data_IF_333969838868
#
_entry.id   IF_333969838868
#
_cell.length_a   1.000
_cell.length_b   1.000
_cell.length_c   1.000
_cell.angle_alpha   90.00
_cell.angle_beta   90.00
_cell.angle_gamma   90.00
#
_symmetry.space_group_name_H-M   'P 1'
#
loop_
_entity.id
_entity.type
_entity.pdbx_description
1 polymer ?
#
# COMPACT_ATOMS: atom_id res chain seq x y z
N UNK A 1 1.54 29.57 -24.57
CA UNK A 1 0.56 30.07 -23.22
C UNK A 1 1.79 30.10 -21.95
N UNK A 2 1.11 31.21 -21.63
CA UNK A 2 2.10 32.94 -20.59
C UNK A 2 1.37 32.73 -19.25
N UNK A 3 1.62 32.06 -17.98
CA UNK A 3 1.06 32.11 -16.78
C UNK A 3 1.06 33.13 -16.33
N UNK A 4 -0.38 34.13 -15.98
CA UNK A 4 -0.24 35.03 -15.50
C UNK A 4 -0.61 35.24 -14.71
N UNK A 5 -1.38 34.18 -13.20
CA UNK A 5 -1.88 34.38 -11.88
C UNK A 5 -1.47 32.75 -11.48
N UNK A 6 -1.17 32.50 -10.31
CA UNK A 6 -1.50 31.35 -9.78
C UNK A 6 -1.72 31.83 -8.23
N UNK A 7 -3.10 31.05 -8.22
CA UNK A 7 -4.22 31.24 -6.65
C UNK A 7 -4.11 30.49 -5.94
N UNK A 8 -3.17 29.93 -6.29
CA UNK A 8 -3.29 28.29 -4.88
C UNK A 8 -1.71 27.37 -5.27
N UNK A 9 -1.08 27.73 -3.79
CA UNK A 9 0.26 27.06 -3.94
C UNK A 9 0.55 26.26 -2.91
N UNK A 10 0.43 24.75 -3.21
CA UNK A 10 0.36 23.92 -1.85
C UNK A 10 2.20 23.90 -1.85
N UNK A 11 2.77 24.30 -0.58
CA UNK A 11 4.17 24.18 -1.20
C UNK A 11 4.62 23.40 0.43
N UNK A 12 5.21 22.98 0.17
CA UNK A 12 5.82 21.94 1.37
C UNK A 12 7.24 21.70 1.40
N UNK A 13 7.93 21.52 3.08
CA UNK A 13 9.25 21.25 3.06
C UNK A 13 9.72 19.93 2.56
N UNK A 14 10.70 19.68 1.83
CA UNK A 14 10.86 18.55 1.13
C UNK A 14 12.68 18.37 1.78
N UNK A 15 13.03 17.29 1.71
CA UNK A 15 14.33 16.73 2.01
C UNK A 15 14.10 15.27 1.30
N UNK A 16 15.71 15.36 1.13
CA UNK A 16 15.77 13.98 0.35
C UNK A 16 16.06 12.82 1.42
N UNK A 17 15.11 12.88 1.78
CA UNK A 17 14.90 11.36 2.94
C UNK A 17 15.25 9.65 3.00
N UNK A 18 14.85 9.59 1.48
CA UNK A 18 15.15 8.26 1.33
C UNK A 18 16.36 7.92 0.58
N UNK A 19 16.99 8.90 -0.09
CA UNK A 19 18.45 8.85 -0.93
C UNK A 19 19.48 8.17 -0.07
N UNK A 20 19.48 8.38 0.95
CA UNK A 20 20.98 7.17 1.95
C UNK A 20 20.26 6.03 1.46
N UNK A 21 18.80 5.67 2.23
CA UNK A 21 18.84 4.12 1.70
C UNK A 21 18.93 3.46 0.40
N UNK A 22 18.28 4.20 -0.79
CA UNK A 22 18.58 3.93 -1.97
C UNK A 22 20.38 3.71 -2.62
N UNK A 23 20.84 5.02 -1.70
CA UNK A 23 22.79 5.21 -2.30
C UNK A 23 23.25 3.53 -1.41
N UNK A 24 22.69 3.13 -0.28
CA UNK A 24 23.26 2.28 0.52
C UNK A 24 22.88 0.64 -0.07
N UNK A 25 21.94 0.87 -0.60
CA UNK A 25 21.18 -0.48 -1.38
C UNK A 25 21.92 -0.70 -2.83
N UNK A 26 22.29 0.68 -3.06
CA UNK A 26 23.15 0.48 -4.70
C UNK A 26 24.48 0.04 -4.49
N UNK A 27 25.07 0.61 -3.15
CA UNK A 27 26.46 0.55 -2.62
C UNK A 27 26.88 -1.11 -2.56
N UNK A 28 25.62 -1.95 -2.02
CA UNK A 28 25.67 -3.27 -1.47
C UNK A 28 25.37 -3.96 -2.72
N UNK A 29 24.53 -3.66 -3.64
CA UNK A 29 24.22 -4.28 -4.86
C UNK A 29 25.54 -4.35 -5.81
N UNK A 30 26.08 -3.11 -5.78
CA UNK A 30 27.86 -3.18 -6.78
C UNK A 30 28.77 -3.85 -5.97
N UNK A 31 28.89 -4.29 -4.81
CA UNK A 31 29.67 -4.72 -4.37
C UNK A 31 29.48 -6.68 -3.90
N UNK A 32 27.91 -6.57 -4.14
CA UNK A 32 27.72 -8.07 -4.14
C UNK A 32 28.72 -8.86 -5.31
N UNK A 33 28.76 -9.78 -4.77
CA UNK A 33 29.86 -11.13 -5.68
C UNK A 33 28.70 -11.90 -6.11
N UNK A 34 27.56 -12.46 -5.60
CA UNK A 34 26.38 -13.63 -6.07
C UNK A 34 25.29 -12.74 -6.20
N UNK A 35 25.04 -13.56 -7.29
CA UNK A 35 23.08 -13.12 -8.28
C UNK A 35 22.38 -12.70 -6.71
N UNK A 36 22.05 -13.98 -5.89
CA UNK A 36 21.02 -13.75 -5.00
C UNK A 36 21.31 -12.42 -4.13
N UNK A 37 22.42 -12.34 -3.74
CA UNK A 37 22.58 -10.43 -2.82
C UNK A 37 22.49 -9.32 -3.90
N UNK A 38 22.79 -9.43 -5.35
CA UNK A 38 22.34 -8.44 -5.90
C UNK A 38 20.98 -8.49 -6.71
N UNK A 39 20.18 -9.26 -6.58
CA UNK A 39 19.06 -9.79 -6.11
C UNK A 39 18.50 -9.28 -5.30
N UNK A 40 18.27 -9.88 -3.79
CA UNK A 40 18.35 -9.17 -2.84
C UNK A 40 18.10 -7.80 -2.73
N UNK A 41 19.10 -6.62 -2.90
CA UNK A 41 19.31 -5.07 -2.85
C UNK A 41 18.53 -4.60 -4.28
N UNK A 42 18.28 -5.40 -5.33
CA UNK A 42 17.74 -4.77 -6.59
C UNK A 42 16.15 -4.88 -5.72
N UNK A 43 15.63 -5.93 -4.92
CA UNK A 43 14.52 -6.04 -4.73
C UNK A 43 13.99 -5.19 -3.48
N UNK A 44 15.10 -4.57 -2.39
CA UNK A 44 14.71 -3.88 -1.30
C UNK A 44 14.31 -2.45 -1.87
N UNK A 45 15.19 -1.82 -3.04
CA UNK A 45 14.64 -0.58 -4.04
C UNK A 45 13.25 -0.59 -4.69
N UNK A 46 12.80 -1.44 -5.20
CA UNK A 46 11.73 -2.20 -5.88
C UNK A 46 10.78 -1.71 -5.29
N UNK A 47 10.64 -3.07 -3.67
CA UNK A 47 9.90 -2.97 -3.00
C UNK A 47 9.26 -1.64 -1.97
N UNK A 48 10.45 -0.67 -1.96
CA UNK A 48 9.78 0.87 -1.54
C UNK A 48 9.44 1.63 -2.46
N UNK A 49 9.87 1.38 -4.22
CA UNK A 49 8.83 1.91 -5.07
C UNK A 49 7.60 1.45 -4.90
N UNK A 50 6.87 0.27 -5.20
CA UNK A 50 6.01 -0.63 -5.22
C UNK A 50 5.08 0.18 -4.32
N UNK A 51 5.72 -0.09 -2.96
CA UNK A 51 4.68 0.70 -1.56
C UNK A 51 4.71 2.06 -1.64
N UNK A 52 5.58 2.64 -1.96
CA UNK A 52 5.06 4.41 -2.22
C UNK A 52 4.12 4.33 -3.47
N UNK A 53 3.90 3.77 -4.48
CA UNK A 53 2.75 3.69 -6.08
C UNK A 53 1.79 2.67 -5.24
N UNK A 54 1.26 2.23 -4.11
CA UNK A 54 0.05 1.51 -3.96
C UNK A 54 -1.03 2.05 -3.93
N UNK A 55 -1.77 1.85 -4.87
CA UNK A 55 -3.13 2.85 -5.02
C UNK A 55 -4.31 2.10 -3.86
N UNK A 56 -4.44 2.85 -2.64
CA UNK A 56 -4.58 2.93 -1.50
C UNK A 56 -6.36 2.84 -1.50
N UNK A 57 -6.64 3.08 -2.54
CA UNK A 57 -8.33 2.82 -2.71
C UNK A 57 -8.40 1.42 -3.11
N UNK A 58 -7.56 0.58 -3.33
CA UNK A 58 -8.25 -0.80 -3.88
C UNK A 58 -8.01 -1.73 -2.95
N UNK A 59 -7.85 -1.10 -1.56
CA UNK A 59 -7.69 -1.76 -0.51
C UNK A 59 -9.20 -2.25 0.28
N UNK A 60 -8.94 -3.76 0.76
CA UNK A 60 -10.01 -3.75 1.32
C UNK A 60 -9.95 -4.64 2.81
N UNK A 61 -11.03 -4.27 2.96
CA UNK A 61 -10.53 -5.27 4.57
C UNK A 61 -11.66 -6.25 4.70
N UNK A 62 -10.49 -7.25 4.75
CA UNK A 62 -11.11 -8.89 4.66
C UNK A 62 -11.67 -9.35 5.77
N UNK A 63 -12.10 -9.66 6.47
CA UNK A 63 -13.06 -10.34 8.16
C UNK A 63 -12.93 -11.92 7.86
N UNK A 64 -12.12 -12.70 8.40
CA UNK A 64 -12.24 -14.17 8.27
C UNK A 64 -12.90 -14.61 9.42
N UNK A 65 -14.01 -15.00 9.35
CA UNK A 65 -15.43 -15.83 10.52
C UNK A 65 -15.26 -17.26 10.80
N UNK A 66 -15.97 -17.43 11.84
CA UNK A 66 -15.92 -18.74 11.74
C UNK A 66 -17.03 -19.12 12.41
N UNK A 67 -18.24 -18.16 12.72
CA UNK A 67 -19.44 -18.15 13.76
C UNK A 67 -20.61 -17.24 12.84
N UNK A 68 -21.72 -17.71 12.39
CA UNK A 68 -22.49 -17.33 12.11
C UNK A 68 -23.22 -16.24 12.64
N UNK A 69 -23.55 -16.81 13.82
CA UNK A 69 -24.63 -15.70 15.10
C UNK A 69 -23.46 -14.94 15.88
N UNK A 70 -23.57 -13.55 16.44
CA UNK A 70 -22.93 -12.86 17.60
C UNK A 70 -23.06 -11.50 16.66
N UNK A 71 -22.62 -10.47 17.86
CA UNK A 71 -22.46 -9.56 17.81
C UNK A 71 -21.35 -9.14 16.61
N UNK A 72 -20.16 -10.07 16.32
CA UNK A 72 -19.33 -10.04 15.51
C UNK A 72 -19.18 -11.32 14.35
N UNK A 73 -20.44 -11.98 14.07
CA UNK A 73 -20.62 -13.65 13.70
C UNK A 73 -20.57 -12.36 11.83
N UNK A 74 -20.91 -13.66 11.17
CA UNK A 74 -20.51 -13.55 9.61
C UNK A 74 -22.51 -12.56 9.46
N UNK A 75 -23.63 -12.95 9.73
CA UNK A 75 -24.58 -12.33 9.73
C UNK A 75 -24.37 -10.79 10.19
N UNK A 76 -23.60 -10.39 11.18
CA UNK A 76 -23.38 -8.68 11.22
C UNK A 76 -22.58 -8.32 10.57
N UNK A 77 -21.81 -9.18 10.02
CA UNK A 77 -20.85 -8.28 8.70
C UNK A 77 -21.49 -8.18 7.36
N UNK A 78 -21.94 -9.38 7.03
CA UNK A 78 -22.86 -8.96 6.02
C UNK A 78 -24.12 -8.23 5.78
N UNK A 79 -24.80 -7.91 7.38
CA UNK A 79 -25.99 -6.50 7.07
C UNK A 79 -24.72 -5.17 7.35
N UNK A 80 -23.30 -5.24 6.83
CA UNK A 80 -22.91 -3.81 7.40
C UNK A 80 -23.29 -3.19 5.99
N UNK A 81 -23.46 -1.61 5.90
CA UNK A 81 -23.63 -0.79 4.68
C UNK A 81 -22.64 -0.64 4.00
N UNK A 82 -21.13 -1.27 4.12
CA UNK A 82 -20.06 -1.16 3.15
C UNK A 82 -19.62 -3.04 2.68
N UNK A 83 -20.39 -4.28 3.34
CA UNK A 83 -20.62 -5.35 2.67
C UNK A 83 -20.18 -5.22 0.97
N UNK A 84 -19.06 -5.77 0.82
CA UNK A 84 -18.56 -6.01 -0.21
C UNK A 84 -19.18 -7.22 -1.14
N UNK A 85 -18.65 -8.18 -0.60
CA UNK A 85 -18.86 -10.05 -0.66
C UNK A 85 -18.70 -10.89 0.20
N UNK A 86 -18.32 -12.15 0.37
CA UNK A 86 -18.53 -13.26 0.77
C UNK A 86 -17.59 -14.00 0.07
N UNK A 87 -16.56 -15.34 0.64
CA UNK A 87 -16.34 -16.35 0.10
C UNK A 87 -16.42 -17.41 1.47
N UNK A 88 -17.00 -18.60 1.15
CA UNK A 88 -17.03 -19.82 2.19
C UNK A 88 -15.75 -20.95 1.69
N UNK A 89 -15.02 -20.71 2.43
CA UNK A 89 -13.61 -21.89 2.41
C UNK A 89 -13.82 -23.42 3.04
N UNK A 90 -15.02 -23.20 4.08
CA UNK A 90 -15.37 -24.28 4.61
C UNK A 90 -16.59 -24.34 5.38
N UNK A 91 -17.24 -24.97 6.05
CA UNK A 91 -18.54 -24.98 6.83
C UNK A 91 -18.35 -24.12 7.76
N UNK A 92 -17.39 -23.74 8.67
CA UNK A 92 -16.98 -23.48 9.70
C UNK A 92 -15.95 -22.12 9.55
N UNK A 93 -15.75 -21.71 7.98
CA UNK A 93 -15.02 -20.88 7.82
C UNK A 93 -15.24 -19.64 6.45
N UNK A 94 -15.86 -18.62 6.84
CA UNK A 94 -15.87 -17.48 5.62
C UNK A 94 -15.29 -16.43 5.93
N UNK A 95 -14.89 -16.42 4.66
CA UNK A 95 -14.52 -14.40 4.54
C UNK A 95 -15.26 -13.51 4.19
N UNK A 96 -15.15 -12.69 4.73
CA UNK A 96 -16.27 -11.33 4.31
C UNK A 96 -15.27 -10.13 3.60
N UNK A 97 -15.66 -9.78 2.77
CA UNK A 97 -14.75 -8.72 2.27
C UNK A 97 -16.11 -7.34 2.31
N UNK A 98 -15.23 -6.19 2.78
CA UNK A 98 -15.95 -4.78 3.32
C UNK A 98 -15.04 -3.83 2.31
N UNK A 99 -15.68 -3.02 1.86
CA UNK A 99 -15.20 -1.32 1.62
C UNK A 99 -14.86 -0.63 2.02
N UNK A 100 -13.53 -0.17 2.61
CA UNK A 100 -13.26 1.13 3.32
C UNK A 100 -14.02 2.41 3.32
N UNK A 101 -14.63 3.02 4.27
CA UNK A 101 -15.72 3.86 4.11
C UNK A 101 -15.04 5.36 4.13
N UNK A 102 -13.90 5.18 4.50
CA UNK A 102 -12.91 6.43 4.40
C UNK A 102 -11.66 5.37 4.33
N UNK A 103 -10.40 6.78 3.62
CA UNK A 103 -9.54 6.15 2.87
C UNK A 103 -8.48 7.24 3.33
N UNK A 104 -7.39 7.21 3.75
CA UNK A 104 -5.95 8.27 3.86
C UNK A 104 -4.93 7.57 3.46
N UNK A 105 -5.13 9.08 2.00
CA UNK A 105 -3.69 9.17 1.48
C UNK A 105 -2.32 9.56 2.44
N UNK A 106 -1.70 7.95 2.60
CA UNK A 106 -0.08 8.24 3.30
C UNK A 106 0.83 8.15 2.63
N UNK A 107 0.37 7.83 1.02
CA UNK A 107 1.61 7.77 0.35
C UNK A 107 2.57 8.49 -0.53
N UNK A 108 3.59 8.72 -0.34
CA UNK A 108 4.61 9.94 -0.94
C UNK A 108 4.80 9.19 -2.12
N UNK A 109 3.70 9.34 -2.98
CA UNK A 109 3.63 8.99 -4.92
C UNK A 109 4.69 9.84 -5.36
N UNK A 110 4.63 11.18 -4.70
CA UNK A 110 5.75 12.12 -5.51
C UNK A 110 7.08 11.49 -5.49
N UNK A 111 7.49 10.63 -4.47
CA UNK A 111 8.62 9.99 -4.70
C UNK A 111 9.22 8.97 -5.32
N UNK A 112 8.10 8.46 -6.45
CA UNK A 112 8.62 7.44 -7.11
C UNK A 112 9.06 8.18 -8.35
N UNK A 113 9.27 9.00 -8.77
CA UNK A 113 9.97 9.58 -9.75
C UNK A 113 11.57 9.82 -9.70
N UNK A 114 11.96 9.66 -8.39
CA UNK A 114 13.32 9.69 -7.81
C UNK A 114 13.86 8.37 -7.34
N UNK A 115 13.45 7.08 -7.80
CA UNK A 115 13.52 5.81 -6.87
C UNK A 115 14.17 4.96 -8.33
N UNK A 116 13.61 5.27 -9.25
CA UNK A 116 13.41 4.43 -10.69
C UNK A 116 14.72 5.27 -11.42
#
# INVERSE_FOLDING_TARGET
LRIEKIHRILRFAQTSWLRNYIELNTQFRTHATNDFEKNLYKLMNNAEFGKTMENVRNDVDVKLLTKWDGRYGAEAMVAMTNFHSRSIFSENLVAVKLRKLEEKFTKPIYVGMCIL
#
